data_IF_132567518800
#
_entry.id   IF_132567518800
#
_cell.length_a   1.000
_cell.length_b   1.000
_cell.length_c   1.000
_cell.angle_alpha   90.00
_cell.angle_beta   90.00
_cell.angle_gamma   90.00
#
_symmetry.space_group_name_H-M   'P 1'
#
loop_
_entity.id
_entity.type
_entity.pdbx_description
1 polymer ?
#
# COMPACT_ATOMS: atom_id res chain seq x y z
N UNK A 1 23.90 -2.03 12.49
CA UNK A 1 25.51 -2.21 13.39
C UNK A 1 26.52 -1.39 12.49
N UNK A 2 26.53 -1.32 11.38
CA UNK A 2 27.29 -0.47 9.96
C UNK A 2 27.57 0.66 10.84
N UNK A 3 26.15 1.22 11.12
CA UNK A 3 26.71 2.78 11.74
C UNK A 3 27.39 2.93 12.83
N UNK A 4 27.32 1.84 13.59
CA UNK A 4 27.88 1.56 14.64
C UNK A 4 29.57 2.09 14.71
N UNK A 5 29.74 0.61 13.81
CA UNK A 5 31.17 0.39 13.74
C UNK A 5 31.56 1.64 12.85
N UNK A 6 30.97 2.24 12.28
CA UNK A 6 31.60 3.49 11.51
C UNK A 6 31.92 4.65 12.03
N UNK A 7 31.48 4.66 13.82
CA UNK A 7 31.37 5.63 14.71
C UNK A 7 32.89 4.97 15.33
N UNK A 8 33.09 3.94 15.48
CA UNK A 8 33.92 3.20 16.31
C UNK A 8 33.70 2.84 17.25
N UNK A 9 31.89 2.72 17.52
CA UNK A 9 31.20 2.03 19.04
C UNK A 9 30.93 0.69 18.94
N UNK A 10 31.03 0.04 19.76
CA UNK A 10 30.90 -1.69 19.99
C UNK A 10 29.51 -1.38 20.87
N UNK A 11 28.45 -2.69 20.47
CA UNK A 11 27.11 -2.87 20.60
C UNK A 11 27.35 -4.08 21.97
N UNK A 12 26.84 -4.41 23.23
CA UNK A 12 26.77 -5.54 23.92
C UNK A 12 25.25 -5.76 24.19
N UNK A 13 24.82 -7.00 23.85
CA UNK A 13 23.84 -7.54 24.13
C UNK A 13 23.91 -8.35 25.71
N UNK A 14 23.02 -7.96 26.74
CA UNK A 14 23.73 -8.49 28.08
C UNK A 14 22.66 -9.88 28.48
N UNK A 15 21.43 -9.30 27.42
CA UNK A 15 20.52 -10.68 27.21
C UNK A 15 21.26 -12.07 25.76
N UNK A 16 21.64 -11.55 25.02
CA UNK A 16 22.18 -12.61 24.30
C UNK A 16 23.58 -12.87 24.17
N UNK A 17 24.19 -12.28 24.98
CA UNK A 17 25.49 -12.45 25.50
C UNK A 17 26.65 -11.73 24.12
N UNK A 18 25.95 -11.30 23.56
CA UNK A 18 26.73 -10.45 21.89
C UNK A 18 27.53 -9.67 22.44
N UNK A 19 28.86 -9.50 22.40
CA UNK A 19 29.90 -8.09 22.17
C UNK A 19 30.55 -7.86 20.73
N UNK A 20 29.88 -7.39 20.21
CA UNK A 20 30.56 -6.85 18.46
C UNK A 20 31.48 -6.03 18.76
N UNK A 21 32.27 -5.94 19.58
CA UNK A 21 33.77 -5.29 19.74
C UNK A 21 34.55 -6.49 19.88
N UNK A 22 34.29 -7.58 19.71
CA UNK A 22 35.18 -9.06 19.72
C UNK A 22 34.60 -9.70 18.59
N UNK A 23 35.63 -10.33 18.17
CA UNK A 23 35.73 -11.00 16.62
C UNK A 23 34.75 -12.03 16.85
N UNK A 24 34.66 -12.88 17.78
CA UNK A 24 33.57 -13.96 17.59
C UNK A 24 31.72 -13.26 17.79
N UNK A 25 31.99 -12.19 18.50
CA UNK A 25 30.64 -11.34 18.97
C UNK A 25 30.14 -10.87 17.44
N UNK A 26 31.10 -10.43 16.85
CA UNK A 26 30.85 -9.55 15.44
C UNK A 26 30.40 -10.75 14.46
N UNK A 27 30.75 -12.29 14.61
CA UNK A 27 30.29 -12.83 13.70
C UNK A 27 28.93 -13.75 13.74
N UNK A 28 28.50 -13.57 15.20
CA UNK A 28 27.16 -14.06 15.37
C UNK A 28 26.36 -13.02 15.36
N UNK A 29 26.62 -11.89 15.21
CA UNK A 29 26.10 -10.36 14.86
C UNK A 29 25.77 -10.69 13.47
N UNK A 30 26.47 -10.57 12.78
CA UNK A 30 26.32 -10.88 11.31
C UNK A 30 25.52 -12.30 11.10
N UNK A 31 25.65 -13.46 11.47
CA UNK A 31 24.60 -14.96 11.02
C UNK A 31 23.45 -14.19 11.61
N UNK A 32 23.03 -13.40 12.95
CA UNK A 32 22.02 -13.13 13.28
C UNK A 32 21.03 -12.43 12.36
N UNK A 33 22.01 -11.41 11.80
CA UNK A 33 21.87 -10.26 10.69
C UNK A 33 20.92 -11.31 9.49
N UNK A 34 21.63 -12.14 8.94
CA UNK A 34 21.78 -12.76 7.60
C UNK A 34 19.90 -13.64 8.10
N UNK A 35 20.03 -14.39 9.33
CA UNK A 35 18.71 -15.32 9.51
C UNK A 35 17.44 -13.89 9.45
N UNK A 36 17.88 -13.06 9.89
CA UNK A 36 16.54 -12.17 9.94
C UNK A 36 16.34 -11.26 8.71
N UNK A 37 17.45 -11.40 7.78
CA UNK A 37 16.88 -11.15 6.76
C UNK A 37 16.40 -11.76 5.35
N UNK A 38 16.96 -13.33 6.22
CA UNK A 38 15.92 -14.46 5.55
C UNK A 38 14.76 -14.62 5.90
N UNK A 39 14.50 -14.23 7.02
CA UNK A 39 12.85 -14.54 7.80
C UNK A 39 12.22 -13.21 7.00
N UNK A 40 12.47 -11.93 6.97
CA UNK A 40 12.03 -11.02 6.16
C UNK A 40 11.63 -11.56 4.75
N UNK A 41 12.25 -12.16 4.00
CA UNK A 41 12.31 -12.59 2.77
C UNK A 41 10.73 -13.63 2.70
N UNK A 42 11.25 -14.58 3.39
CA UNK A 42 10.16 -15.81 3.82
C UNK A 42 8.64 -15.31 3.86
N UNK A 43 8.74 -13.79 4.75
CA UNK A 43 7.30 -13.78 4.83
C UNK A 43 6.55 -12.96 4.17
N UNK A 44 7.67 -11.82 3.35
CA UNK A 44 7.47 -11.18 1.83
C UNK A 44 6.93 -12.60 1.08
N UNK A 45 7.54 -13.43 0.70
CA UNK A 45 7.15 -14.95 -0.31
C UNK A 45 5.70 -15.23 0.19
N UNK A 46 5.62 -15.23 1.25
CA UNK A 46 4.14 -15.91 2.11
C UNK A 46 3.29 -15.22 1.83
N UNK A 47 2.84 -13.60 2.22
CA UNK A 47 2.58 -12.57 1.82
C UNK A 47 1.92 -12.47 0.49
N UNK A 48 2.98 -12.21 -0.18
CA UNK A 48 2.78 -12.15 -1.94
C UNK A 48 1.73 -13.48 -2.36
N UNK A 49 2.39 -14.96 -2.37
CA UNK A 49 1.47 -15.88 -2.45
C UNK A 49 -0.07 -15.46 -2.25
N UNK A 50 -0.32 -14.89 -0.52
CA UNK A 50 -1.63 -14.60 -0.06
C UNK A 50 -2.32 -14.01 -0.68
N UNK A 51 -1.44 -12.76 -1.40
CA UNK A 51 -2.26 -11.82 -1.95
C UNK A 51 -2.59 -12.29 -3.52
N UNK A 52 -1.74 -13.19 -4.26
CA UNK A 52 -2.39 -13.47 -5.28
C UNK A 52 -3.32 -14.64 -5.15
N UNK A 53 -3.52 -15.53 -4.21
CA UNK A 53 -4.62 -16.20 -3.99
C UNK A 53 -5.85 -15.48 -3.67
N UNK A 54 -5.75 -14.42 -2.87
CA UNK A 54 -7.10 -13.69 -2.84
C UNK A 54 -7.44 -12.84 -4.38
N UNK A 55 -6.85 -12.49 -4.94
CA UNK A 55 -7.01 -11.84 -5.78
C UNK A 55 -7.61 -13.08 -6.94
N UNK A 56 -6.88 -14.27 -7.34
CA UNK A 56 -7.43 -15.36 -8.18
C UNK A 56 -8.69 -15.61 -7.51
N UNK A 57 -9.56 -15.29 -6.11
CA UNK A 57 -10.83 -15.23 -5.50
C UNK A 57 -11.64 -14.28 -6.13
N UNK A 58 -11.08 -13.25 -6.48
CA UNK A 58 -11.50 -11.41 -7.22
C UNK A 58 -11.65 -10.38 -6.08
N UNK A 59 -10.55 -10.93 -4.83
CA UNK A 59 -10.32 -10.04 -4.21
C UNK A 59 -9.21 -8.75 -5.05
N UNK A 60 -10.41 -7.42 -5.15
CA UNK A 60 -8.74 -6.31 -6.00
C UNK A 60 -8.02 -5.67 -5.26
N UNK A 61 -8.38 -5.93 -3.90
CA UNK A 61 -7.53 -4.88 -2.65
C UNK A 61 -7.52 -3.57 -2.69
N UNK A 62 -6.37 -2.94 -2.03
CA UNK A 62 -6.56 -1.20 -2.31
C UNK A 62 -7.55 -0.79 -1.36
N UNK A 63 -7.53 0.47 -1.47
CA UNK A 63 -8.27 1.79 -0.76
C UNK A 63 -9.55 1.63 -1.61
N UNK A 64 -11.03 1.16 -1.40
CA UNK A 64 -12.05 1.38 -1.61
C UNK A 64 -12.44 2.62 -2.30
N UNK A 65 -13.41 2.59 -3.54
CA UNK A 65 -13.73 3.96 -4.34
C UNK A 65 -14.42 4.91 -3.45
N UNK A 66 -14.42 6.06 -3.51
CA UNK A 66 -15.70 6.65 -2.65
C UNK A 66 -16.69 7.12 -3.54
N UNK A 67 -16.60 6.72 -4.39
CA UNK A 67 -18.07 7.05 -5.56
C UNK A 67 -17.85 5.63 -6.55
N UNK A 68 -19.37 5.56 -6.10
CA UNK A 68 -19.80 4.44 -7.46
C UNK A 68 -19.88 4.80 -8.95
N UNK A 69 -20.54 3.80 -9.74
CA UNK A 69 -20.99 4.31 -10.94
C UNK A 69 -21.88 5.30 -11.23
N UNK A 70 -22.91 4.95 -10.23
CA UNK A 70 -24.58 5.63 -10.11
C UNK A 70 -23.84 6.80 -9.51
N UNK A 71 -23.37 7.44 -8.64
CA UNK A 71 -22.81 8.95 -7.68
C UNK A 71 -22.10 9.30 -9.01
N UNK A 72 -21.13 9.02 -9.71
CA UNK A 72 -20.54 9.24 -10.59
C UNK A 72 -21.74 10.01 -11.96
N UNK A 73 -22.50 8.96 -12.04
CA UNK A 73 -23.54 9.63 -13.33
C UNK A 73 -24.65 10.43 -12.93
N UNK A 74 -25.25 10.69 -11.17
CA UNK A 74 -25.69 11.52 -10.67
C UNK A 74 -25.00 12.90 -10.39
N UNK A 75 -23.65 13.12 -10.06
CA UNK A 75 -22.87 13.57 -10.06
C UNK A 75 -22.60 14.68 -11.86
N UNK A 76 -22.42 14.13 -12.65
CA UNK A 76 -22.72 14.38 -13.78
C UNK A 76 -23.97 15.02 -14.32
N UNK A 77 -25.18 14.22 -14.10
CA UNK A 77 -26.08 15.27 -14.23
C UNK A 77 -26.41 16.41 -13.06
N UNK A 78 -25.71 16.63 -12.06
CA UNK A 78 -26.19 17.58 -11.49
C UNK A 78 -25.37 18.84 -12.08
N UNK A 79 -24.23 18.65 -12.77
CA UNK A 79 -23.36 19.13 -12.60
C UNK A 79 -23.72 20.21 -14.42
N UNK A 80 -25.22 19.72 -15.07
CA UNK A 80 -25.53 20.15 -16.44
C UNK A 80 -26.91 21.16 -16.08
N UNK A 81 -26.97 21.27 -14.44
CA UNK A 81 -28.12 21.80 -14.24
C UNK A 81 -27.26 23.75 -13.85
N UNK A 82 -27.97 24.84 -14.20
CA UNK A 82 -27.21 25.53 -14.40
C UNK A 82 -27.53 26.29 -12.94
N UNK A 83 -26.61 27.04 -12.58
CA UNK A 83 -26.53 28.06 -10.75
C UNK A 83 -26.37 26.49 -9.88
N UNK A 84 -25.41 25.63 -10.36
CA UNK A 84 -24.96 24.70 -9.49
C UNK A 84 -23.56 24.49 -9.44
N UNK A 85 -22.83 24.38 -8.58
CA UNK A 85 -21.67 24.48 -8.77
C UNK A 85 -20.66 22.95 -8.46
N UNK A 86 -19.51 22.84 -9.05
CA UNK A 86 -18.66 21.72 -8.41
C UNK A 86 -18.55 21.54 -7.01
N UNK A 87 -17.79 22.61 -6.89
CA UNK A 87 -18.23 22.57 -4.85
C UNK A 87 -19.45 21.80 -4.02
N UNK A 88 -20.82 22.54 -4.65
CA UNK A 88 -21.85 21.66 -3.61
C UNK A 88 -21.72 20.26 -4.24
N UNK A 89 -21.59 19.85 -5.37
CA UNK A 89 -21.78 18.77 -5.88
C UNK A 89 -21.04 17.96 -4.93
N UNK A 90 -19.71 18.10 -5.13
CA UNK A 90 -18.60 17.53 -4.08
C UNK A 90 -18.94 17.27 -2.54
N UNK A 91 -19.36 18.75 -2.08
CA UNK A 91 -19.88 18.52 -0.76
C UNK A 91 -20.81 17.60 -0.69
N UNK A 92 -21.81 17.52 -1.21
CA UNK A 92 -23.30 16.88 -1.19
C UNK A 92 -22.78 15.15 -1.60
N UNK A 93 -22.14 14.87 -1.76
CA UNK A 93 -21.06 13.26 -2.19
C UNK A 93 -19.97 13.33 -1.45
N UNK A 94 -19.65 13.82 -0.44
CA UNK A 94 -19.17 13.89 0.85
C UNK A 94 -17.20 13.62 0.40
N UNK A 95 -17.20 14.10 -0.77
CA UNK A 95 -15.78 14.16 -1.35
C UNK A 95 -14.99 15.66 -1.47
N UNK A 96 -13.72 15.41 -1.46
CA UNK A 96 -12.90 17.09 -2.08
C UNK A 96 -13.38 17.16 -3.81
N UNK A 97 -13.08 18.09 -4.18
CA UNK A 97 -13.01 18.50 -5.93
C UNK A 97 -12.77 18.07 -6.29
N UNK A 98 -11.05 17.67 -5.71
CA UNK A 98 -10.55 17.09 -6.69
C UNK A 98 -10.81 15.69 -6.81
N UNK A 99 -11.42 14.51 -6.12
CA UNK A 99 -11.96 13.89 -5.92
C UNK A 99 -12.88 13.33 -7.15
N UNK A 100 -13.98 14.01 -7.17
CA UNK A 100 -15.12 14.28 -7.82
C UNK A 100 -14.76 14.20 -9.22
N UNK A 101 -13.72 15.23 -9.55
CA UNK A 101 -13.07 15.85 -10.76
C UNK A 101 -12.67 14.27 -11.61
N UNK A 102 -12.05 13.53 -10.36
CA UNK A 102 -11.11 12.66 -10.89
C UNK A 102 -11.97 11.41 -11.57
N UNK A 103 -12.78 11.33 -10.56
CA UNK A 103 -13.50 10.54 -10.99
C UNK A 103 -15.08 10.96 -12.44
N UNK A 104 -15.12 11.83 -12.59
CA UNK A 104 -15.48 12.65 -14.07
C UNK A 104 -15.07 12.71 -15.12
N UNK A 105 -13.15 12.45 -14.82
CA UNK A 105 -11.89 12.54 -15.92
C UNK A 105 -11.72 11.02 -16.04
N UNK A 106 -11.85 10.05 -15.04
CA UNK A 106 -11.82 8.63 -15.85
C UNK A 106 -12.44 7.78 -16.30
N UNK A 107 -13.72 8.91 -16.94
CA UNK A 107 -14.85 8.20 -17.37
C UNK A 107 -14.33 8.93 -19.21
N UNK A 108 -12.97 9.12 -19.89
CA UNK A 108 -13.46 9.19 -21.09
C UNK A 108 -11.87 8.43 -21.47
N UNK A 109 -11.40 7.43 -20.99
CA UNK A 109 -10.72 6.89 -21.03
C UNK A 109 -10.93 5.47 -21.09
N UNK A 110 -11.64 4.48 -22.08
CA UNK A 110 -11.32 3.30 -21.64
C UNK A 110 -10.36 2.37 -22.20
N UNK A 111 -10.15 1.58 -21.35
CA UNK A 111 -8.88 0.72 -21.38
C UNK A 111 -8.55 0.02 -20.08
N UNK A 112 -9.16 -0.79 -19.08
CA UNK A 112 -8.27 -1.63 -17.79
C UNK A 112 -9.38 -2.63 -17.55
N UNK A 113 -9.16 -3.91 -17.34
CA UNK A 113 -10.45 -4.40 -17.83
C UNK A 113 -11.58 -4.70 -16.78
N UNK A 114 -12.58 -4.68 -17.32
CA UNK A 114 -13.99 -5.36 -16.42
C UNK A 114 -13.73 -6.76 -16.38
N UNK A 115 -13.36 -7.35 -15.57
CA UNK A 115 -12.60 -9.04 -15.49
C UNK A 115 -14.54 -9.21 -14.47
N UNK A 116 -15.35 -9.40 -15.13
CA UNK A 116 -16.41 -9.74 -14.01
C UNK A 116 -17.15 -10.64 -14.83
N UNK A 117 -16.71 -11.95 -14.35
CA UNK A 117 -17.67 -13.20 -15.28
C UNK A 117 -16.78 -14.49 -14.65
N UNK A 118 -17.40 -14.88 -13.49
CA UNK A 118 -18.70 -15.70 -13.44
C UNK A 118 -18.29 -17.01 -14.13
N UNK A 119 -17.61 -18.02 -14.22
CA UNK A 119 -17.65 -19.51 -14.46
C UNK A 119 -17.05 -19.83 -13.52
#
# INVERSE_FOLDING_TARGET
AEMLKGRGIGFVSLTDAIDTASPGGMLVFHVLGAIAEFERALIRERTKAGLAEARRRGRKGGRPKQMTPKDVAAARAMLKVEDVTAAEVAKRFGVSRGTLYRHLSSGSNGGGPDAGGAA
#
